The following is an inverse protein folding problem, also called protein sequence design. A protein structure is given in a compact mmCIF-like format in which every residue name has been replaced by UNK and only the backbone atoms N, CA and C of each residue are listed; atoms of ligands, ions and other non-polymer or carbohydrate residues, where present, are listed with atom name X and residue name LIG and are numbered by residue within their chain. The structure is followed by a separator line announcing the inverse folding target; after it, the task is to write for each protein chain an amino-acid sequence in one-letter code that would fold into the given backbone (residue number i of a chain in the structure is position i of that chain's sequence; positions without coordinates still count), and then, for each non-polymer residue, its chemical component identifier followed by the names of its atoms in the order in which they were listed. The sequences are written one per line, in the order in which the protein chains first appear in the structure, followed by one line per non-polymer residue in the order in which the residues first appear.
data_IF_846011464343
#
_entry.id   IF_846011464343
#
_cell.length_a   1.000
_cell.length_b   1.000
_cell.length_c   1.000
_cell.angle_alpha   90.00
_cell.angle_beta   90.00
_cell.angle_gamma   90.00
#
_symmetry.space_group_name_H-M   'P 1'
#
loop_
_entity.id
_entity.type
_entity.pdbx_description
1 polymer ?
#
# COMPACT_ATOMS: atom_id res chain seq x y z
N UNK A 1 -14.07 26.95 -10.73
CA UNK A 1 -12.74 26.75 -11.38
C UNK A 1 -11.69 25.99 -10.43
N UNK A 2 -11.39 24.65 -10.61
CA UNK A 2 -10.74 23.73 -9.53
C UNK A 2 -9.36 24.65 -9.05
N UNK A 3 -8.78 24.33 -7.97
CA UNK A 3 -7.53 24.37 -7.45
C UNK A 3 -6.30 23.85 -7.79
N UNK A 4 -5.41 25.16 -8.66
CA UNK A 4 -4.27 24.42 -9.62
C UNK A 4 -3.08 23.49 -8.41
N UNK A 5 -2.73 24.10 -7.75
CA UNK A 5 -2.32 23.74 -6.53
C UNK A 5 -2.82 22.37 -6.03
N UNK A 6 -4.31 21.72 -5.97
CA UNK A 6 -4.93 20.79 -5.90
C UNK A 6 -4.59 19.62 -7.23
N UNK A 7 -4.77 20.26 -7.68
CA UNK A 7 -4.74 19.14 -9.32
C UNK A 7 -3.08 19.09 -9.44
N UNK A 8 -2.16 19.90 -9.50
CA UNK A 8 -0.58 19.59 -8.90
C UNK A 8 -0.46 18.49 -8.08
N UNK A 9 -1.01 18.32 -6.63
CA UNK A 9 -0.50 17.39 -5.73
C UNK A 9 -1.53 15.90 -6.14
N UNK A 10 -2.28 16.15 -6.95
CA UNK A 10 -3.17 14.78 -7.23
C UNK A 10 -2.54 14.43 -8.27
N UNK A 11 -1.91 14.82 -9.33
CA UNK A 11 -1.47 14.73 -10.58
C UNK A 11 -0.35 14.25 -10.54
N UNK A 12 0.80 14.55 -9.55
CA UNK A 12 2.10 14.30 -9.08
C UNK A 12 2.37 13.11 -8.91
N UNK A 13 3.30 12.37 -9.59
CA UNK A 13 3.52 11.01 -9.98
C UNK A 13 4.64 10.42 -8.32
N UNK A 14 4.14 9.56 -7.58
CA UNK A 14 5.10 9.11 -6.61
C UNK A 14 6.41 7.48 -7.24
N UNK A 15 7.35 8.44 -7.12
CA UNK A 15 8.13 7.50 -8.05
C UNK A 15 8.23 5.90 -7.35
N UNK A 16 7.51 5.84 -5.69
CA UNK A 16 7.58 4.77 -5.00
C UNK A 16 6.55 3.76 -5.27
N UNK A 17 5.36 4.31 -6.17
CA UNK A 17 4.38 3.78 -6.49
C UNK A 17 4.56 3.42 -7.58
N UNK A 18 5.42 3.97 -8.61
CA UNK A 18 5.72 3.42 -9.94
C UNK A 18 6.39 2.06 -9.62
N UNK A 19 7.40 2.42 -8.78
CA UNK A 19 8.68 0.94 -8.38
C UNK A 19 7.53 -0.13 -8.40
N UNK A 20 6.80 0.16 -7.16
CA UNK A 20 6.00 -0.91 -6.86
C UNK A 20 4.97 -1.16 -7.73
N UNK A 21 4.19 -0.92 -8.41
CA UNK A 21 3.64 -0.92 -9.82
C UNK A 21 4.50 -2.06 -10.63
N UNK A 22 5.87 -1.77 -11.18
CA UNK A 22 6.47 -2.45 -11.48
C UNK A 22 7.34 -3.59 -11.16
N UNK A 23 6.94 -3.72 -10.39
CA UNK A 23 7.42 -5.01 -9.24
C UNK A 23 6.34 -6.12 -9.40
N UNK A 24 4.87 -5.58 -9.35
CA UNK A 24 3.83 -6.51 -9.97
C UNK A 24 3.60 -6.85 -11.08
N UNK A 25 3.88 -6.13 -11.90
CA UNK A 25 3.95 -6.27 -13.75
C UNK A 25 4.62 -7.23 -13.84
N UNK A 26 6.32 -7.36 -13.02
CA UNK A 26 7.56 -8.24 -13.09
C UNK A 26 7.01 -9.57 -12.31
N UNK A 27 6.63 -9.50 -11.32
CA UNK A 27 6.09 -10.82 -10.80
C UNK A 27 5.12 -11.65 -11.16
N UNK A 28 4.21 -11.20 -12.22
CA UNK A 28 3.42 -11.70 -13.40
C UNK A 28 4.15 -12.09 -14.49
N UNK A 29 4.88 -12.11 -14.60
CA UNK A 29 6.15 -12.84 -16.10
C UNK A 29 6.85 -13.45 -15.46
N UNK A 30 7.58 -12.99 -14.37
CA UNK A 30 8.54 -14.09 -13.64
C UNK A 30 8.30 -14.79 -12.72
N UNK A 31 7.36 -14.58 -11.55
CA UNK A 31 6.64 -15.45 -10.47
C UNK A 31 7.44 -14.23 -9.21
N UNK A 32 6.31 -14.12 -8.35
CA UNK A 32 6.38 -13.17 -7.31
C UNK A 32 8.04 -13.20 -6.75
N UNK A 33 8.38 -14.64 -6.40
CA UNK A 33 9.84 -15.52 -5.43
C UNK A 33 10.61 -14.71 -6.21
N UNK A 34 10.91 -14.05 -7.78
CA UNK A 34 11.73 -14.05 -8.34
C UNK A 34 12.25 -12.41 -8.34
N UNK A 35 10.77 -11.81 -7.64
CA UNK A 35 10.99 -10.29 -7.78
C UNK A 35 11.37 -9.52 -6.20
N UNK A 36 12.89 -9.26 -6.11
CA UNK A 36 13.15 -8.47 -4.98
C UNK A 36 12.21 -6.82 -4.48
N UNK A 37 11.25 -6.92 -4.41
CA UNK A 37 10.35 -5.62 -3.66
C UNK A 37 10.82 -4.89 -2.42
N UNK A 38 11.79 -4.32 -2.62
CA UNK A 38 11.78 -3.06 -1.47
C UNK A 38 11.60 -1.90 -1.26
N UNK A 39 10.41 -1.43 -2.28
CA UNK A 39 10.10 -0.11 -2.43
C UNK A 39 9.09 0.57 -1.66
N UNK A 40 7.85 -0.20 -1.00
CA UNK A 40 6.90 0.39 -0.41
C UNK A 40 6.68 -0.35 0.97
N UNK A 41 6.99 0.52 1.91
CA UNK A 41 7.26 0.48 3.54
C UNK A 41 6.18 0.08 3.99
N UNK A 42 4.76 -0.31 3.38
CA UNK A 42 3.72 -0.59 4.48
C UNK A 42 4.05 -1.87 5.51
N UNK A 43 3.33 -2.00 6.32
CA UNK A 43 3.62 -2.63 7.56
C UNK A 43 3.42 -3.84 7.35
N UNK A 44 4.33 -5.06 7.68
CA UNK A 44 4.05 -6.44 7.02
C UNK A 44 3.62 -7.81 8.47
N UNK A 45 3.58 -7.40 9.47
CA UNK A 45 3.37 -7.95 10.48
C UNK A 45 1.93 -7.49 10.62
N UNK A 46 1.02 -8.41 11.40
CA UNK A 46 -0.68 -8.39 11.63
C UNK A 46 -0.23 -7.48 13.22
N UNK A 47 -1.38 -6.89 13.31
CA UNK A 47 -1.46 -6.24 14.48
C UNK A 47 -1.73 -7.60 15.81
N UNK A 48 -1.58 -6.60 17.14
CA UNK A 48 -1.57 -7.78 17.94
C UNK A 48 -3.15 -8.51 18.44
N UNK A 49 -3.25 -9.63 18.51
CA UNK A 49 -4.76 -10.09 18.78
C UNK A 49 -5.60 -8.96 19.66
N UNK A 50 -5.05 -8.59 20.34
CA UNK A 50 -5.41 -7.40 21.67
C UNK A 50 -6.36 -6.50 20.80
N UNK A 51 -5.84 -6.28 20.00
CA UNK A 51 -6.62 -5.49 18.78
C UNK A 51 -7.73 -5.77 18.37
N UNK A 52 -7.85 -7.06 17.93
CA UNK A 52 -9.15 -7.37 16.91
C UNK A 52 -10.16 -8.13 18.12
N UNK A 53 -9.54 -8.26 19.42
CA UNK A 53 -10.59 -9.27 20.63
C UNK A 53 -11.54 -7.18 21.04
N UNK A 54 -10.79 -6.06 21.17
CA UNK A 54 -11.39 -4.99 21.50
C UNK A 54 -12.17 -4.35 20.02
N UNK A 55 -11.98 -4.67 19.09
CA UNK A 55 -12.90 -4.09 18.17
C UNK A 55 -14.38 -4.67 17.78
N UNK A 56 -13.90 -6.58 18.47
CA UNK A 56 -15.34 -7.62 18.63
C UNK A 56 -16.11 -7.23 19.51
N UNK A 57 -15.26 -6.59 20.58
CA UNK A 57 -15.88 -6.50 21.63
C UNK A 57 -16.96 -4.82 21.44
N UNK A 58 -16.55 -4.19 21.25
CA UNK A 58 -17.24 -2.90 20.73
C UNK A 58 -18.15 -3.55 19.81
N UNK A 59 -17.86 -3.63 19.16
CA UNK A 59 -19.24 -3.80 17.52
C UNK A 59 -20.33 -5.14 18.42
N UNK A 60 -19.72 -5.44 19.25
CA UNK A 60 -21.19 -6.83 19.09
C UNK A 60 -21.95 -6.60 20.76
N UNK A 61 -21.52 -5.87 21.53
CA UNK A 61 -21.98 -4.97 22.72
C UNK A 61 -23.24 -3.96 22.21
#
# INVERSE_FOLDING_TARGET
MLSQEMIKLGTQRSVIRELFAYGLQRAEVIGAENVLDFSLGNPSVPAPKEVEEAIIDIVKN
#
